data_IF_047436290214
#
_entry.id   IF_047436290214
#
_cell.length_a   1.000
_cell.length_b   1.000
_cell.length_c   1.000
_cell.angle_alpha   90.00
_cell.angle_beta   90.00
_cell.angle_gamma   90.00
#
_symmetry.space_group_name_H-M   'P 1'
#
loop_
_entity.id
_entity.type
_entity.pdbx_description
1 polymer ?
#
# COMPACT_ATOMS: atom_id res chain seq x y z
N UNK A 1 17.55 -8.43 4.84
CA UNK A 1 17.81 -6.84 3.71
C UNK A 1 17.89 -6.57 2.88
N UNK A 2 18.74 -7.46 1.89
CA UNK A 2 18.66 -7.30 0.57
C UNK A 2 17.45 -7.69 -0.40
N UNK A 3 16.33 -8.54 0.50
CA UNK A 3 15.27 -8.84 -0.29
C UNK A 3 14.53 -8.24 -0.28
N UNK A 4 14.40 -7.40 0.74
CA UNK A 4 13.13 -5.97 0.95
C UNK A 4 13.32 -5.19 -0.26
N UNK A 5 14.54 -4.69 -0.35
CA UNK A 5 15.55 -3.59 -1.05
C UNK A 5 15.01 -3.71 -2.30
N UNK A 6 14.88 -5.25 -2.62
CA UNK A 6 14.64 -5.29 -4.38
C UNK A 6 13.34 -5.43 -4.66
N UNK A 7 12.63 -5.90 -3.56
CA UNK A 7 11.05 -6.05 -3.37
C UNK A 7 10.31 -4.40 -3.78
N UNK A 8 10.84 -3.94 -2.71
CA UNK A 8 10.09 -2.63 -2.74
C UNK A 8 10.98 -1.67 -1.89
N UNK A 9 11.43 -0.97 -3.20
CA UNK A 9 12.78 -0.17 -2.94
C UNK A 9 12.42 1.16 -2.49
N UNK A 10 11.14 1.23 -2.54
CA UNK A 10 10.39 2.92 -2.47
C UNK A 10 9.45 2.39 -0.88
N UNK A 11 10.26 1.45 -0.27
CA UNK A 11 9.34 1.86 1.12
C UNK A 11 10.07 2.13 2.51
N UNK A 12 9.95 3.56 3.08
CA UNK A 12 10.50 3.79 3.96
C UNK A 12 9.32 3.89 4.90
N UNK A 13 10.53 3.81 5.91
CA UNK A 13 9.69 3.79 7.88
C UNK A 13 9.46 2.44 8.24
N UNK A 14 10.25 1.73 7.85
CA UNK A 14 10.52 0.28 8.46
C UNK A 14 10.87 -1.36 7.52
N UNK A 15 10.88 -1.98 8.13
CA UNK A 15 11.21 -3.60 7.57
C UNK A 15 9.80 -4.52 7.79
N UNK A 16 9.76 -4.97 6.74
CA UNK A 16 8.23 -6.06 6.14
C UNK A 16 8.62 -7.33 7.56
N UNK A 17 7.85 -7.83 7.84
CA UNK A 17 8.15 -9.04 8.41
C UNK A 17 8.22 -9.71 6.90
N UNK A 18 9.13 -11.06 7.41
CA UNK A 18 9.05 -12.23 6.88
C UNK A 18 7.89 -12.86 6.11
N UNK A 19 6.75 -13.32 6.86
CA UNK A 19 5.51 -13.48 6.29
C UNK A 19 4.52 -12.36 5.17
N UNK A 20 5.05 -11.26 5.87
CA UNK A 20 4.57 -10.05 4.63
C UNK A 20 5.03 -9.83 3.25
N UNK A 21 6.46 -9.63 3.46
CA UNK A 21 7.38 -10.28 2.26
C UNK A 21 6.45 -11.63 1.51
N UNK A 22 6.56 -12.84 2.27
CA UNK A 22 6.18 -13.57 1.41
C UNK A 22 4.44 -13.00 0.55
N UNK A 23 3.39 -12.30 1.39
CA UNK A 23 2.05 -12.11 0.52
C UNK A 23 2.47 -10.82 -0.36
N UNK A 24 3.35 -10.25 -0.57
CA UNK A 24 3.77 -9.17 -1.12
C UNK A 24 4.09 -9.52 -2.34
N UNK A 25 5.62 -10.65 -2.35
CA UNK A 25 5.75 -11.70 -3.34
C UNK A 25 4.98 -12.55 -4.35
N UNK A 26 3.61 -12.92 -3.56
CA UNK A 26 2.78 -13.57 -3.75
C UNK A 26 1.51 -12.89 -4.73
N UNK A 27 1.52 -11.24 -4.07
CA UNK A 27 0.68 -10.13 -5.18
C UNK A 27 1.31 -10.07 -6.18
N UNK A 28 2.77 -9.89 -6.30
CA UNK A 28 3.27 -9.82 -7.04
C UNK A 28 3.33 -10.42 -8.26
N UNK A 29 3.36 -11.95 -8.33
CA UNK A 29 3.36 -12.99 -8.83
C UNK A 29 1.41 -13.11 -9.68
N UNK A 30 0.39 -12.85 -8.98
CA UNK A 30 -0.49 -12.73 -9.60
C UNK A 30 -0.99 -11.98 -10.73
N UNK A 31 -0.20 -10.46 -9.89
CA UNK A 31 0.30 -9.48 -11.07
C UNK A 31 0.73 -9.64 -12.46
N UNK A 32 1.74 -10.23 -12.39
CA UNK A 32 2.58 -10.54 -13.32
C UNK A 32 1.87 -11.88 -14.35
N UNK A 33 1.00 -12.46 -13.93
CA UNK A 33 0.44 -13.40 -14.50
C UNK A 33 -1.54 -12.92 -14.74
N UNK A 34 -1.66 -11.76 -14.71
CA UNK A 34 -2.85 -11.19 -15.11
C UNK A 34 -4.25 -11.42 -14.18
N UNK A 35 -3.78 -12.21 -12.65
CA UNK A 35 -5.10 -12.92 -11.99
C UNK A 35 -5.25 -11.92 -10.70
N UNK A 36 -6.32 -12.19 -10.46
CA UNK A 36 -6.90 -11.36 -9.19
C UNK A 36 -6.43 -12.34 -8.01
N UNK A 37 -6.22 -11.97 -6.70
CA UNK A 37 -6.16 -12.40 -5.39
C UNK A 37 -6.61 -11.81 -4.69
N UNK A 38 -7.07 -13.08 -3.58
CA UNK A 38 -7.52 -12.42 -2.27
C UNK A 38 -6.86 -12.84 -0.96
N UNK A 39 -6.06 -11.66 -0.28
CA UNK A 39 -5.23 -11.60 0.86
C UNK A 39 -6.21 -12.71 2.00
N UNK A 40 -6.43 -13.77 2.29
CA UNK A 40 -7.30 -14.46 3.26
C UNK A 40 -6.08 -14.92 4.44
N UNK A 41 -5.33 -13.68 4.27
CA UNK A 41 -4.74 -14.15 6.10
C UNK A 41 -5.46 -13.45 7.15
N UNK A 42 -4.74 -14.02 8.30
CA UNK A 42 -5.97 -13.47 9.80
C UNK A 42 -5.43 -11.85 9.83
N UNK A 43 -6.60 -11.96 10.56
CA UNK A 43 -6.36 -10.30 11.14
C UNK A 43 -5.48 -9.92 12.07
N UNK A 44 -4.81 -8.68 11.57
CA UNK A 44 -3.78 -8.07 12.44
C UNK A 44 -2.18 -8.37 11.90
N UNK A 45 -2.39 -9.15 10.21
CA UNK A 45 -1.06 -9.62 9.96
C UNK A 45 -0.87 -8.61 9.13
N UNK A 46 -1.43 -7.32 9.06
CA UNK A 46 -0.62 -6.00 8.34
C UNK A 46 -1.19 -6.11 6.62
N UNK A 47 -2.25 -6.62 6.38
CA UNK A 47 -2.61 -6.07 5.48
C UNK A 47 -2.55 -5.19 4.30
N UNK A 48 -2.75 -4.06 5.46
CA UNK A 48 -2.43 -2.63 4.82
C UNK A 48 -1.05 -2.54 4.49
N UNK A 49 -0.10 -2.74 5.19
CA UNK A 49 1.55 -2.57 4.66
C UNK A 49 2.04 -3.57 3.63
N UNK A 50 1.36 -4.62 3.27
CA UNK A 50 1.27 -5.70 2.40
C UNK A 50 1.36 -4.97 1.22
N UNK A 51 -0.37 -4.22 1.40
CA UNK A 51 -0.77 -3.48 -0.12
C UNK A 51 -0.14 -2.42 -0.17
N UNK A 52 0.54 -1.65 0.64
CA UNK A 52 1.59 -0.53 0.37
C UNK A 52 2.60 -0.45 -0.13
N UNK A 53 3.47 -1.93 0.49
CA UNK A 53 4.50 -2.68 -0.22
C UNK A 53 4.32 -3.14 -1.54
N UNK A 54 3.52 -3.78 -1.95
CA UNK A 54 2.88 -4.49 -3.65
C UNK A 54 2.74 -3.21 -4.34
N UNK A 55 1.77 -1.70 -4.00
CA UNK A 55 2.02 -0.60 -4.90
C UNK A 55 3.32 -0.38 -5.03
N UNK A 56 4.43 -0.28 -3.62
CA UNK A 56 5.79 0.31 -4.08
C UNK A 56 6.67 -0.22 -5.12
N UNK A 57 6.67 -1.46 -4.98
CA UNK A 57 7.01 -2.35 -6.28
C UNK A 57 6.48 -1.93 -7.54
N UNK A 58 4.84 -1.57 -8.11
CA UNK A 58 4.74 -1.29 -9.15
C UNK A 58 5.23 0.11 -9.62
N UNK A 59 4.86 1.03 -8.65
CA UNK A 59 5.87 2.13 -8.92
C UNK A 59 7.15 2.38 -9.07
N UNK A 60 8.26 1.51 -8.45
CA UNK A 60 9.08 0.90 -8.90
C UNK A 60 9.59 0.63 -10.31
N UNK A 61 8.69 0.03 -10.73
CA UNK A 61 9.11 -0.58 -12.26
C UNK A 61 8.31 0.52 -12.86
N UNK A 62 8.34 2.00 -12.66
CA UNK A 62 7.94 2.75 -13.55
C UNK A 62 6.56 2.43 -14.35
N UNK A 63 5.80 1.83 -13.35
CA UNK A 63 4.31 2.19 -13.31
C UNK A 63 3.59 3.35 -12.41
N UNK A 64 3.82 4.58 -12.65
CA UNK A 64 3.04 5.33 -12.10
C UNK A 64 1.47 5.59 -12.82
N UNK A 65 0.76 4.67 -11.96
CA UNK A 65 -0.73 4.62 -12.61
C UNK A 65 -1.98 5.01 -11.57
N UNK A 66 -2.91 5.30 -11.80
CA UNK A 66 -3.79 5.65 -10.66
C UNK A 66 -4.11 4.39 -9.89
N UNK A 67 -4.07 4.27 -8.18
CA UNK A 67 -5.00 2.94 -7.75
C UNK A 67 -5.55 3.66 -7.04
N UNK A 68 -6.62 3.19 -6.65
CA UNK A 68 -7.80 3.11 -5.58
C UNK A 68 -7.89 1.78 -5.03
N UNK A 69 -7.78 2.21 -3.60
CA UNK A 69 -8.12 1.32 -2.88
C UNK A 69 -9.37 1.57 -2.04
N UNK A 70 -10.45 0.92 -1.85
CA UNK A 70 -11.47 1.15 -1.03
C UNK A 70 -11.49 0.65 0.27
N UNK A 71 -11.77 0.80 1.32
CA UNK A 71 -11.70 0.74 2.74
C UNK A 71 -12.71 1.17 3.70
N UNK A 72 -13.45 0.84 4.47
CA UNK A 72 -14.16 1.01 5.68
C UNK A 72 -13.90 2.36 6.17
N UNK A 73 -15.00 3.34 6.29
CA UNK A 73 -14.16 4.65 7.02
C UNK A 73 -13.42 4.57 8.32
N UNK A 74 -13.61 3.64 9.04
CA UNK A 74 -13.21 3.29 10.49
C UNK A 74 -11.92 2.52 10.60
N UNK A 75 -11.26 2.45 8.98
CA UNK A 75 -9.84 1.94 8.95
C UNK A 75 -9.19 3.42 8.12
N UNK A 76 -9.84 4.32 7.47
CA UNK A 76 -9.44 4.87 6.89
C UNK A 76 -7.77 5.99 7.59
N UNK A 77 -8.32 6.16 8.75
CA UNK A 77 -7.00 7.00 9.28
C UNK A 77 -5.80 6.12 9.82
N UNK A 78 -6.10 4.29 10.10
CA UNK A 78 -5.01 3.47 9.91
C UNK A 78 -4.22 3.77 8.77
N UNK A 79 -5.23 3.68 7.26
CA UNK A 79 -4.35 3.98 6.02
C UNK A 79 -3.91 5.04 5.99
N UNK A 80 -4.00 6.27 6.36
CA UNK A 80 -2.98 7.42 6.30
C UNK A 80 -2.00 7.13 6.97
N UNK A 81 -2.12 6.96 8.31
CA UNK A 81 -1.34 6.89 9.05
C UNK A 81 0.50 5.86 8.22
N UNK A 82 -0.35 4.55 7.88
CA UNK A 82 0.83 3.52 7.06
C UNK A 82 1.20 4.07 6.07
N UNK A 83 0.35 4.72 4.89
CA UNK A 83 0.85 5.23 4.17
C UNK A 83 1.72 6.44 4.15
N UNK A 84 1.40 7.68 4.86
CA UNK A 84 2.39 8.79 5.52
C UNK A 84 3.78 8.25 6.43
N UNK A 85 3.87 6.91 6.99
CA UNK A 85 5.02 6.19 7.52
C UNK A 85 5.61 5.80 6.31
N UNK A 86 5.24 4.42 5.59
CA UNK A 86 5.57 3.70 4.62
C UNK A 86 5.80 4.21 2.96
N UNK A 87 4.92 5.26 2.80
CA UNK A 87 4.72 5.44 1.14
C UNK A 87 4.79 7.24 0.98
N UNK A 88 6.07 7.16 1.08
CA UNK A 88 6.81 8.96 1.46
C UNK A 88 6.35 9.28 -0.36
N UNK A 89 5.98 8.41 -1.37
CA UNK A 89 6.17 8.82 -2.92
C UNK A 89 4.36 8.75 -3.57
N UNK A 90 3.42 8.37 -2.64
CA UNK A 90 2.16 8.07 -2.87
C UNK A 90 1.34 9.29 -3.17
N UNK A 91 1.00 10.90 -3.95
CA UNK A 91 0.10 11.42 -3.40
C UNK A 91 -0.96 10.83 -3.34
N UNK A 92 -1.45 10.67 -2.71
CA UNK A 92 -2.60 9.96 -1.68
C UNK A 92 -4.19 10.57 -2.02
N UNK A 93 -4.88 10.66 -2.52
CA UNK A 93 -5.88 11.45 -2.28
C UNK A 93 -7.49 10.41 -1.52
N UNK A 94 -7.71 11.11 -0.39
CA UNK A 94 -9.04 10.40 0.17
C UNK A 94 -10.19 10.80 -0.07
N UNK A 95 -11.50 10.10 -0.89
CA UNK A 95 -12.69 10.31 -1.05
C UNK A 95 -13.25 9.16 0.41
N UNK A 96 -14.02 10.30 1.29
CA UNK A 96 -14.48 9.43 2.07
C UNK A 96 -16.16 9.91 1.68
N UNK A 97 -16.98 8.94 1.70
CA UNK A 97 -18.54 8.88 1.44
C UNK A 97 -19.40 9.83 2.23
N UNK A 98 -18.82 9.93 3.78
CA UNK A 98 -19.35 10.67 4.84
C UNK A 98 -19.06 12.26 4.96
N UNK A 99 -18.29 12.68 4.14
CA UNK A 99 -18.03 13.98 3.79
C UNK A 99 -18.44 14.42 2.40
N UNK A 100 -19.38 15.30 2.95
CA UNK A 100 -19.65 16.76 2.02
C UNK A 100 -19.20 17.85 2.32
N UNK A 101 -18.44 17.55 3.83
CA UNK A 101 -17.85 18.47 3.90
C UNK A 101 -16.09 18.28 3.93
N UNK A 102 -15.17 19.07 3.15
CA UNK A 102 -13.73 19.56 2.97
C UNK A 102 -13.23 18.16 2.51
N UNK A 103 -12.48 18.48 1.13
CA UNK A 103 -11.84 17.56 0.45
C UNK A 103 -9.99 18.18 0.61
N UNK A 104 -9.22 18.12 2.11
CA UNK A 104 -8.02 17.99 2.08
C UNK A 104 -6.93 17.91 1.55
N UNK A 105 -6.39 18.30 0.55
CA UNK A 105 -5.26 18.20 -0.33
C UNK A 105 -3.57 18.81 0.51
N UNK A 106 -2.95 17.76 0.75
CA UNK A 106 -1.88 17.91 1.86
C UNK A 106 -0.80 18.30 0.46
N UNK A 107 -0.33 19.88 0.83
CA UNK A 107 0.65 19.94 0.23
C UNK A 107 2.30 19.39 0.48
N UNK A 108 3.34 18.80 -0.59
CA UNK A 108 4.36 18.60 -0.27
C UNK A 108 5.09 19.66 -0.05
N UNK A 109 6.30 19.26 1.18
CA UNK A 109 6.76 20.38 2.09
C UNK A 109 8.25 19.78 1.42
#
# INVERSE_FOLDING_TARGET
>A
MKEQSELVPLLTGGKLKSYQLKGVKWLISLWQNGLNGILADQMGLGKTIQTIGFLSHLKGNGLDGLYLVIAPLSTLSNWMNEIARYGTLYHTCLFSVQALRTISFFPSS
#
